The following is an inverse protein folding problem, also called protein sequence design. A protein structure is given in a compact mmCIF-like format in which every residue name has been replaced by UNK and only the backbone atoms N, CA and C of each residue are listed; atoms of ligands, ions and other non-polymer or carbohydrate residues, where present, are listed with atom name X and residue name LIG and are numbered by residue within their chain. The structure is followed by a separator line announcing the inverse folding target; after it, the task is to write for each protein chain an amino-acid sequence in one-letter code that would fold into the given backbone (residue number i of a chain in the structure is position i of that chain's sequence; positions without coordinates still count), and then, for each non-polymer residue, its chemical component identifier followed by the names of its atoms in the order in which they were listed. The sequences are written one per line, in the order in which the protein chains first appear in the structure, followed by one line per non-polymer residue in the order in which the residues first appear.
data_IF_860846378356
#
_entry.id   IF_860846378356
#
_cell.length_a   1.000
_cell.length_b   1.000
_cell.length_c   1.000
_cell.angle_alpha   90.00
_cell.angle_beta   90.00
_cell.angle_gamma   90.00
#
_symmetry.space_group_name_H-M   'P 1'
#
loop_
_entity.id
_entity.type
_entity.pdbx_description
1 polymer ?
#
# COMPACT_ATOMS: atom_id res chain seq x y z
N UNK A 1 27.10 7.00 0.82
CA UNK A 1 25.82 6.07 1.69
C UNK A 1 25.02 5.52 1.15
N UNK A 2 24.03 6.29 0.13
CA UNK A 2 22.66 6.01 -0.45
C UNK A 2 23.17 3.82 -1.05
N UNK A 3 24.06 3.98 -1.99
CA UNK A 3 24.31 2.78 -2.51
C UNK A 3 24.44 1.77 -1.40
N UNK A 4 24.99 2.03 -0.60
CA UNK A 4 25.98 1.19 0.73
C UNK A 4 24.25 0.53 1.01
N UNK A 5 23.90 1.53 1.77
CA UNK A 5 22.40 1.09 2.43
C UNK A 5 21.02 0.38 1.44
N UNK A 6 21.44 0.65 0.42
CA UNK A 6 20.04 0.38 -0.71
C UNK A 6 20.42 -1.09 -0.57
N UNK A 7 22.14 -0.99 -1.11
CA UNK A 7 22.45 -2.79 -0.84
C UNK A 7 22.37 -3.60 -0.30
N UNK A 8 22.83 -3.45 0.97
CA UNK A 8 22.70 -3.91 2.36
C UNK A 8 20.75 -4.25 2.50
N UNK A 9 20.25 -3.41 2.07
CA UNK A 9 18.76 -3.76 2.33
C UNK A 9 17.93 -4.85 1.28
N UNK A 10 18.84 -4.57 0.11
CA UNK A 10 18.35 -5.73 -0.74
C UNK A 10 19.09 -7.27 -0.31
N UNK A 11 20.22 -7.37 0.58
CA UNK A 11 20.63 -8.46 0.74
C UNK A 11 20.13 -9.12 2.08
N UNK A 12 19.30 -7.89 2.88
CA UNK A 12 18.69 -8.53 4.19
C UNK A 12 17.66 -9.24 3.90
N UNK A 13 17.55 -10.37 5.21
CA UNK A 13 16.78 -11.08 4.92
C UNK A 13 15.14 -10.67 5.34
N UNK A 14 15.09 -9.34 5.92
CA UNK A 14 13.73 -9.09 5.83
C UNK A 14 13.09 -8.84 4.50
N UNK A 15 14.05 -7.99 3.88
CA UNK A 15 13.27 -7.51 2.29
C UNK A 15 12.87 -8.50 1.77
N UNK A 16 14.11 -9.73 1.79
CA UNK A 16 13.48 -11.00 1.15
C UNK A 16 12.27 -11.63 1.58
N UNK A 17 11.95 -11.80 2.88
CA UNK A 17 10.65 -12.02 3.38
C UNK A 17 9.50 -11.67 2.76
N UNK A 18 10.22 -10.20 3.40
CA UNK A 18 8.59 -9.26 2.96
C UNK A 18 8.39 -9.47 1.56
N UNK A 19 9.13 -9.10 0.27
CA UNK A 19 8.81 -9.85 -0.83
C UNK A 19 8.01 -11.33 -1.26
N UNK A 20 8.82 -12.21 -0.94
CA UNK A 20 8.13 -13.60 -0.91
C UNK A 20 6.73 -13.42 -0.15
N UNK A 21 6.70 -12.90 1.10
CA UNK A 21 5.14 -12.65 1.66
C UNK A 21 4.32 -11.74 0.59
N UNK A 22 4.39 -10.85 0.10
CA UNK A 22 3.81 -10.27 -1.18
C UNK A 22 3.35 -10.65 -2.12
N UNK A 23 4.62 -11.76 -2.65
CA UNK A 23 4.31 -11.93 -3.69
C UNK A 23 3.31 -13.91 -3.80
N UNK A 24 3.34 -14.14 -2.12
CA UNK A 24 2.48 -15.33 -2.48
C UNK A 24 1.07 -14.91 -2.23
N UNK A 25 0.82 -13.79 -1.70
CA UNK A 25 -0.74 -13.40 -1.64
C UNK A 25 -1.22 -13.23 -2.84
N UNK A 26 -0.53 -12.56 -4.02
CA UNK A 26 -0.51 -12.10 -5.33
C UNK A 26 -0.75 -13.05 -6.03
N UNK A 27 0.47 -14.21 -5.72
CA UNK A 27 0.43 -15.58 -6.88
C UNK A 27 -0.88 -16.04 -6.34
N UNK A 28 -1.00 -16.80 -4.98
CA UNK A 28 -2.34 -17.35 -4.59
C UNK A 28 -3.59 -16.76 -4.95
N UNK A 29 -3.50 -15.19 -4.83
CA UNK A 29 -4.85 -14.29 -5.53
C UNK A 29 -5.53 -15.06 -6.97
N UNK A 30 -4.14 -14.73 -7.73
CA UNK A 30 -4.27 -15.18 -9.27
C UNK A 30 -4.29 -16.61 -9.25
N UNK A 31 -4.09 -17.56 -8.95
CA UNK A 31 -4.07 -18.88 -8.87
C UNK A 31 -5.48 -19.82 -8.33
N UNK A 32 -6.19 -18.99 -7.65
CA UNK A 32 -7.59 -18.57 -7.26
C UNK A 32 -8.66 -18.49 -7.99
N UNK A 33 -8.08 -17.05 -9.07
CA UNK A 33 -8.25 -16.60 -10.52
C UNK A 33 -8.51 -17.49 -11.08
N UNK A 34 -7.51 -18.48 -11.43
CA UNK A 34 -7.37 -19.20 -12.29
C UNK A 34 -7.96 -21.17 -12.07
N UNK A 35 -7.69 -21.38 -11.08
CA UNK A 35 -8.88 -22.33 -10.12
C UNK A 35 -10.15 -22.27 -10.71
N UNK A 36 -10.48 -21.01 -9.88
CA UNK A 36 -12.33 -20.48 -9.88
C UNK A 36 -12.76 -20.31 -11.37
N UNK A 37 -11.63 -19.85 -12.55
CA UNK A 37 -12.01 -20.39 -14.05
C UNK A 37 -12.05 -21.82 -14.63
N UNK A 38 -11.66 -22.11 -13.96
CA UNK A 38 -11.25 -23.80 -14.81
C UNK A 38 -12.65 -24.20 -15.12
N UNK A 39 -12.61 -24.59 -16.52
CA UNK A 39 -13.52 -25.15 -17.34
C UNK A 39 -15.11 -24.38 -17.20
N UNK A 40 -14.93 -22.91 -17.10
CA UNK A 40 -15.60 -22.48 -17.67
C UNK A 40 -15.46 -21.38 -19.01
N UNK A 41 -16.47 -21.30 -19.60
CA UNK A 41 -16.36 -20.85 -21.51
C UNK A 41 -15.47 -18.99 -21.00
N UNK A 42 -14.77 -19.15 -21.88
CA UNK A 42 -14.30 -18.06 -22.07
C UNK A 42 -14.61 -16.93 -22.12
N UNK A 43 -16.48 -17.04 -22.48
CA UNK A 43 -16.96 -15.68 -22.03
C UNK A 43 -17.72 -15.71 -20.78
N UNK A 44 -17.71 -15.97 -19.87
CA UNK A 44 -17.76 -16.21 -18.71
C UNK A 44 -16.33 -16.21 -17.72
N UNK A 45 -15.64 -16.25 -17.96
CA UNK A 45 -13.97 -15.39 -17.47
C UNK A 45 -14.32 -14.07 -16.54
N UNK A 46 -14.05 -13.74 -15.44
CA UNK A 46 -14.08 -12.45 -15.35
C UNK A 46 -12.58 -11.63 -16.02
N UNK A 47 -12.56 -10.54 -16.38
CA UNK A 47 -11.38 -9.64 -16.96
C UNK A 47 -10.18 -9.92 -16.11
N UNK A 48 -9.18 -9.42 -16.49
CA UNK A 48 -7.92 -9.00 -15.77
C UNK A 48 -8.25 -8.29 -14.60
N UNK A 49 -8.88 -7.13 -14.84
CA UNK A 49 -9.10 -6.32 -13.41
C UNK A 49 -9.64 -6.48 -12.38
N UNK A 50 -10.55 -7.33 -12.86
CA UNK A 50 -11.79 -7.94 -11.46
C UNK A 50 -10.88 -9.00 -11.00
N UNK A 51 -9.74 -10.08 -11.45
CA UNK A 51 -9.27 -10.75 -10.67
C UNK A 51 -7.66 -10.13 -9.75
N UNK A 52 -7.48 -8.68 -10.57
CA UNK A 52 -6.62 -7.97 -10.07
C UNK A 52 -6.40 -7.94 -8.37
N UNK A 53 -5.31 -8.40 -7.66
CA UNK A 53 -5.80 -7.96 -5.94
C UNK A 53 -6.01 -6.14 -6.15
N UNK A 54 -5.28 -5.89 -6.88
CA UNK A 54 -5.42 -4.24 -6.15
C UNK A 54 -6.54 -3.16 -6.40
N UNK A 55 -7.33 -4.03 -7.53
CA UNK A 55 -9.36 -3.08 -7.43
C UNK A 55 -10.13 -3.05 -6.07
N UNK A 56 -9.30 -3.62 -5.02
CA UNK A 56 -10.38 -3.56 -4.14
C UNK A 56 -11.48 -4.35 -3.84
N UNK A 57 -11.88 -5.01 -4.75
CA UNK A 57 -13.15 -6.36 -4.70
C UNK A 57 -12.86 -7.62 -4.20
N UNK A 58 -11.75 -7.74 -4.61
CA UNK A 58 -10.70 -9.48 -4.49
C UNK A 58 -10.91 -9.85 -3.02
N UNK A 59 -10.80 -11.13 -3.09
CA UNK A 59 -10.28 -11.49 -1.43
C UNK A 59 -8.64 -11.25 -1.31
N UNK A 60 -8.40 -11.11 -2.44
CA UNK A 60 -6.48 -10.65 -2.40
C UNK A 60 -6.21 -8.95 -2.17
N UNK A 61 -7.10 -8.29 -2.08
CA UNK A 61 -7.15 -7.25 -1.32
C UNK A 61 -7.43 -7.35 0.15
N UNK A 62 -8.48 -7.87 0.34
CA UNK A 62 -8.92 -7.98 2.32
C UNK A 62 -7.50 -8.57 2.67
N UNK A 63 -6.51 -9.79 2.13
CA UNK A 63 -5.60 -10.48 2.73
C UNK A 63 -4.52 -9.40 2.55
N UNK A 64 -4.13 -8.68 1.14
CA UNK A 64 -3.43 -7.92 0.98
C UNK A 64 -2.83 -6.61 1.99
N UNK A 65 -4.20 -6.06 2.13
CA UNK A 65 -4.66 -4.41 3.21
C UNK A 65 -4.50 -5.19 4.54
N UNK A 66 -4.63 -6.53 5.29
CA UNK A 66 -4.40 -6.82 6.40
C UNK A 66 -2.62 -7.01 6.61
N UNK A 67 -2.21 -7.78 5.96
CA UNK A 67 -0.92 -7.77 6.12
C UNK A 67 0.05 -6.46 5.68
N UNK A 68 -0.99 -5.70 4.77
CA UNK A 68 0.08 -4.54 4.46
C UNK A 68 0.88 -3.75 5.12
N UNK A 69 0.74 -3.33 6.58
CA UNK A 69 1.53 -2.82 7.89
C UNK A 69 2.81 -3.78 8.04
N UNK A 70 2.67 -4.57 7.62
CA UNK A 70 3.54 -5.88 7.89
C UNK A 70 4.75 -5.61 6.47
N UNK A 71 3.96 -5.73 5.36
CA UNK A 71 4.81 -5.39 4.15
C UNK A 71 5.61 -3.92 4.20
N UNK A 72 5.40 -3.21 4.58
CA UNK A 72 5.75 -1.85 4.65
C UNK A 72 7.06 -1.80 5.65
N UNK A 73 6.62 -2.12 7.22
CA UNK A 73 7.68 -2.01 8.20
C UNK A 73 8.93 -3.04 7.96
N UNK A 74 8.65 -4.67 7.32
CA UNK A 74 9.68 -5.53 7.57
C UNK A 74 11.16 -5.26 6.41
N UNK A 75 10.53 -4.77 5.67
CA UNK A 75 11.96 -4.35 4.46
C UNK A 75 13.29 -3.94 5.01
N UNK A 76 12.89 -2.64 5.88
CA UNK A 76 14.05 -1.91 6.46
C UNK A 76 13.69 -1.28 7.31
N UNK A 77 12.59 -0.88 7.86
CA UNK A 77 11.99 -0.09 8.68
C UNK A 77 12.88 0.28 10.30
N UNK A 78 13.16 -1.40 10.32
CA UNK A 78 13.84 -1.86 11.81
C UNK A 78 14.92 -1.58 11.81
N UNK A 79 15.90 -1.73 10.91
CA UNK A 79 17.54 -1.76 10.62
C UNK A 79 17.71 -1.14 11.61
N UNK A 80 17.74 0.03 12.32
CA UNK A 80 18.29 1.09 12.20
C UNK A 80 18.81 0.47 14.35
N UNK A 81 17.67 0.10 14.90
CA UNK A 81 17.62 -0.51 16.19
C UNK A 81 18.69 -1.46 15.83
N UNK A 82 18.37 -2.23 14.89
CA UNK A 82 19.98 -3.43 14.78
C UNK A 82 21.62 -2.98 14.98
N UNK A 83 21.51 -1.88 14.28
CA UNK A 83 22.54 -1.67 13.75
C UNK A 83 23.05 -0.40 14.83
N UNK A 84 22.26 -0.10 15.78
CA UNK A 84 22.48 0.63 16.87
C UNK A 84 23.15 -0.64 18.04
N UNK A 85 22.72 -1.86 18.04
CA UNK A 85 22.96 -3.00 19.06
C UNK A 85 24.71 -3.53 18.56
N UNK A 86 24.60 -3.32 17.23
CA UNK A 86 25.92 -3.94 16.46
C UNK A 86 27.05 -2.35 16.23
N UNK A 87 26.69 -1.67 17.14
CA UNK A 87 27.59 -0.62 16.98
C UNK A 87 28.13 -0.09 15.56
N UNK A 88 27.74 -0.43 14.68
CA UNK A 88 27.76 -0.14 13.09
C UNK A 88 27.52 1.46 12.73
N UNK A 89 26.97 1.93 13.30
CA UNK A 89 26.85 3.28 13.75
C UNK A 89 27.93 4.45 13.62
N UNK A 90 28.63 4.04 14.29
CA UNK A 90 30.12 4.61 15.53
C UNK A 90 31.34 4.82 13.81
N UNK A 91 31.45 3.75 13.10
CA UNK A 91 32.28 3.76 11.84
C UNK A 91 31.51 4.20 10.51
N UNK A 92 30.21 4.30 10.51
CA UNK A 92 29.40 4.55 9.21
C UNK A 92 29.48 5.97 9.41
N UNK A 93 29.50 6.59 10.82
CA UNK A 93 29.59 8.34 11.01
C UNK A 93 31.26 8.74 10.64
N UNK A 94 32.03 8.10 11.22
CA UNK A 94 33.37 8.42 10.67
C UNK A 94 33.45 8.53 9.35
N UNK A 95 33.53 8.26 8.56
CA UNK A 95 33.79 7.81 7.17
C UNK A 95 32.74 9.20 6.48
N UNK A 96 31.83 9.92 7.30
CA UNK A 96 30.97 10.64 6.70
C UNK A 96 30.00 11.65 7.77
N UNK A 97 28.86 12.49 7.11
CA UNK A 97 28.02 13.62 7.96
C UNK A 97 27.10 12.17 8.34
N UNK A 98 26.53 12.50 9.52
CA UNK A 98 25.28 11.89 10.39
C UNK A 98 24.08 11.64 10.03
N UNK A 99 24.20 13.60 9.15
CA UNK A 99 22.63 13.58 8.68
C UNK A 99 22.33 13.11 7.60
N UNK A 100 23.73 13.24 6.50
CA UNK A 100 23.41 12.51 5.06
C UNK A 100 23.36 10.58 5.41
N UNK A 101 23.70 10.48 6.89
CA UNK A 101 23.79 9.07 6.77
C UNK A 101 22.21 8.48 7.14
N UNK A 102 21.47 9.38 8.02
CA UNK A 102 20.45 9.04 8.15
C UNK A 102 19.25 9.32 7.45
N UNK A 103 19.26 10.28 6.60
CA UNK A 103 18.49 10.90 5.23
C UNK A 103 18.34 9.53 4.30
N UNK A 104 19.80 9.07 3.90
CA UNK A 104 19.98 7.66 3.29
C UNK A 104 18.95 7.03 3.79
N UNK A 105 19.14 6.59 4.83
CA UNK A 105 19.05 5.37 5.94
C UNK A 105 17.31 5.39 5.22
N UNK A 106 16.14 6.58 6.04
CA UNK A 106 14.95 7.09 5.88
C UNK A 106 14.50 6.83 4.45
N UNK A 107 15.33 7.28 3.36
CA UNK A 107 15.00 7.14 1.85
C UNK A 107 14.96 5.45 1.91
N UNK A 108 16.03 4.62 2.11
CA UNK A 108 16.40 3.15 1.56
C UNK A 108 15.44 2.48 2.74
N UNK A 109 14.40 2.72 3.47
CA UNK A 109 13.57 2.29 3.87
C UNK A 109 12.22 2.35 3.59
N UNK A 110 11.92 3.44 2.82
CA UNK A 110 10.39 4.30 1.87
C UNK A 110 10.47 3.30 0.76
N UNK A 111 12.12 3.42 0.09
CA UNK A 111 11.95 2.79 -1.44
C UNK A 111 11.99 0.98 -1.30
N UNK A 112 12.54 0.58 -0.05
CA UNK A 112 12.69 -0.99 0.73
C UNK A 112 10.37 -1.21 0.84
N UNK A 113 9.98 -0.46 0.97
CA UNK A 113 8.64 -0.60 1.37
C UNK A 113 7.99 -0.52 0.03
N UNK A 114 8.36 0.76 -1.14
CA UNK A 114 7.62 0.69 -2.23
C UNK A 114 7.66 -0.56 -3.21
N UNK A 115 9.41 -0.78 -3.00
CA UNK A 115 9.15 -2.01 -4.07
C UNK A 115 9.13 -3.12 -3.46
N UNK A 116 8.39 -3.61 -2.82
CA UNK A 116 8.03 -4.76 -1.91
C UNK A 116 6.29 -4.69 -2.43
N UNK A 117 6.02 -3.61 -2.16
CA UNK A 117 4.51 -3.08 -2.37
C UNK A 117 4.22 -3.07 -3.54
N UNK A 118 4.90 -2.23 -4.47
CA UNK A 118 4.63 -1.83 -6.01
C UNK A 118 4.86 -3.17 -6.76
N UNK A 119 6.49 -3.57 -6.48
CA UNK A 119 6.39 -4.79 -7.35
C UNK A 119 5.81 -5.93 -7.39
N UNK A 120 5.10 -6.55 -6.24
CA UNK A 120 3.94 -7.30 -5.87
C UNK A 120 3.22 -6.78 -7.00
N UNK A 121 2.15 -6.01 -6.52
CA UNK A 121 1.48 -5.46 -7.78
C UNK A 121 1.55 -5.60 -8.90
N UNK A 122 2.58 -4.66 -9.34
CA UNK A 122 2.97 -4.52 -11.02
C UNK A 122 3.28 -6.04 -11.40
N UNK A 123 3.58 -6.80 -10.33
CA UNK A 123 3.89 -8.42 -11.18
C UNK A 123 2.59 -8.70 -11.48
N UNK A 124 1.90 -9.09 -10.61
CA UNK A 124 0.55 -9.64 -10.23
C UNK A 124 -0.12 -8.48 -11.55
N UNK A 125 -0.22 -7.22 -11.91
CA UNK A 125 -1.00 -7.04 -12.77
C UNK A 125 -0.45 -7.30 -14.20
N UNK A 126 0.81 -7.48 -14.75
CA UNK A 126 1.51 -7.64 -15.49
C UNK A 126 0.75 -9.02 -16.13
N UNK A 127 1.17 -9.96 -14.57
CA UNK A 127 0.44 -11.46 -15.03
C UNK A 127 -0.72 -11.73 -15.44
N UNK A 128 -1.91 -11.12 -14.60
CA UNK A 128 -3.00 -10.95 -14.96
C UNK A 128 -3.50 -11.05 -16.28
N UNK A 129 -2.98 -9.66 -16.89
CA UNK A 129 -3.23 -9.01 -18.18
C UNK A 129 -2.98 -10.26 -19.41
N UNK A 130 -2.55 -11.04 -19.28
CA UNK A 130 -1.26 -12.02 -19.58
C UNK A 130 -2.67 -13.45 -20.09
N UNK A 131 -2.61 -13.44 -18.53
CA UNK A 131 -3.45 -14.80 -17.96
C UNK A 131 -5.15 -14.62 -18.77
N UNK A 132 -5.61 -13.50 -18.12
CA UNK A 132 -7.19 -13.11 -18.25
C UNK A 132 -7.53 -12.06 -19.57
N UNK A 133 -8.48 -12.50 -20.02
CA UNK A 133 -8.90 -11.50 -21.16
C UNK A 133 -8.95 -9.51 -20.62
N UNK A 134 -8.47 -9.30 -21.35
CA UNK A 134 -8.24 -7.73 -21.37
C UNK A 134 -9.72 -6.54 -21.37
N UNK A 135 -10.42 -7.65 -22.26
CA UNK A 135 -11.84 -7.09 -22.99
C UNK A 135 -12.78 -7.73 -22.78
N UNK A 136 -13.99 -7.88 -22.16
CA UNK A 136 -14.52 -9.20 -22.35
C UNK A 136 -16.06 -8.43 -22.68
N UNK A 137 -17.05 -9.07 -22.99
CA UNK A 137 -18.04 -9.07 -23.70
C UNK A 137 -18.80 -10.49 -22.82
N UNK A 138 -18.26 -10.48 -21.43
CA UNK A 138 -18.90 -11.02 -20.80
C UNK A 138 -20.19 -10.53 -20.04
N UNK A 139 -21.46 -11.54 -20.58
CA UNK A 139 -22.80 -10.93 -20.41
C UNK A 139 -22.87 -12.12 -18.34
N UNK A 140 -21.65 -11.28 -17.56
CA UNK A 140 -22.43 -12.18 -16.34
C UNK A 140 -23.24 -11.46 -15.77
N UNK A 141 -24.37 -11.74 -16.16
CA UNK A 141 -25.93 -11.32 -15.78
C UNK A 141 -26.12 -9.86 -16.23
N UNK A 142 -25.99 -10.06 -17.62
CA UNK A 142 -26.48 -9.01 -17.75
C UNK A 142 -25.59 -7.46 -18.74
N UNK A 143 -24.64 -7.93 -17.78
CA UNK A 143 -22.74 -7.13 -17.76
C UNK A 143 -22.16 -7.26 -18.78
N UNK A 144 -21.74 -5.91 -19.60
CA UNK A 144 -20.49 -6.55 -20.48
C UNK A 144 -19.41 -5.35 -19.51
N UNK A 145 -18.27 -5.80 -19.46
CA UNK A 145 -16.90 -5.61 -18.70
C UNK A 145 -16.62 -4.17 -19.53
N UNK A 146 -16.27 -3.57 -20.14
CA UNK A 146 -16.48 -2.81 -20.79
C UNK A 146 -17.47 -1.25 -19.98
N UNK A 147 -19.04 -1.87 -20.34
CA UNK A 147 -20.33 -1.33 -19.75
C UNK A 147 -20.30 -1.62 -18.18
N UNK A 148 -19.39 -2.09 -17.06
CA UNK A 148 -19.72 -3.04 -16.12
C UNK A 148 -19.68 -1.14 -15.39
N UNK A 149 -19.19 -0.85 -15.06
CA UNK A 149 -19.13 0.86 -14.81
C UNK A 149 -20.30 1.78 -15.32
N UNK A 150 -20.38 1.64 -16.58
CA UNK A 150 -21.34 2.56 -16.88
C UNK A 150 -22.79 2.19 -16.86
N UNK A 151 -23.24 0.37 -16.15
CA UNK A 151 -23.92 0.03 -15.78
C UNK A 151 -24.00 0.00 -14.26
N UNK A 152 -22.92 0.09 -13.09
CA UNK A 152 -22.92 0.51 -12.48
C UNK A 152 -23.37 1.92 -12.37
N UNK A 153 -22.90 2.50 -12.90
CA UNK A 153 -23.59 3.94 -12.35
C UNK A 153 -24.75 4.11 -13.08
N UNK A 154 -25.53 3.46 -13.50
CA UNK A 154 -26.80 3.42 -14.14
C UNK A 154 -27.79 2.86 -13.27
N UNK A 155 -27.31 1.99 -11.99
CA UNK A 155 -28.42 1.04 -11.17
C UNK A 155 -27.94 1.89 -9.43
N UNK A 156 -28.89 1.76 -9.08
CA UNK A 156 -29.11 2.48 -7.59
C UNK A 156 -28.45 1.74 -6.59
N UNK A 157 -28.44 0.52 -6.85
CA UNK A 157 -27.27 -0.45 -5.91
C UNK A 157 -26.35 -0.58 -5.79
N UNK A 158 -25.66 -0.41 -6.72
CA UNK A 158 -24.25 -0.02 -7.69
C UNK A 158 -23.93 1.29 -7.04
N UNK A 159 -24.23 2.29 -6.92
CA UNK A 159 -23.86 3.48 -6.52
C UNK A 159 -22.80 3.41 -5.13
N UNK A 160 -23.48 2.37 -4.23
CA UNK A 160 -22.66 1.93 -2.76
C UNK A 160 -21.29 1.43 -3.37
N UNK A 161 -21.40 0.55 -4.39
CA UNK A 161 -19.96 -0.25 -4.51
C UNK A 161 -18.87 0.85 -5.67
N UNK A 162 -19.51 1.54 -6.79
CA UNK A 162 -18.57 2.38 -7.26
C UNK A 162 -19.06 3.67 -6.84
N UNK A 163 -18.03 4.64 -6.29
CA UNK A 163 -18.30 5.94 -6.52
C UNK A 163 -18.09 6.83 -7.82
N UNK A 164 -18.91 7.96 -8.09
CA UNK A 164 -18.48 8.57 -9.25
C UNK A 164 -17.10 9.39 -8.84
N UNK A 165 -17.25 10.07 -7.88
CA UNK A 165 -16.45 10.61 -7.17
C UNK A 165 -14.80 10.04 -7.26
N UNK A 166 -14.95 8.59 -7.58
CA UNK A 166 -13.06 7.95 -7.99
C UNK A 166 -12.95 8.17 -8.72
N UNK A 167 -10.97 9.06 -8.58
CA UNK A 167 -10.34 9.56 -9.06
C UNK A 167 -10.17 8.65 -10.37
N UNK A 168 -10.51 9.80 -11.88
CA UNK A 168 -9.95 8.69 -13.31
C UNK A 168 -11.00 7.79 -13.62
N UNK A 169 -12.17 7.92 -13.12
CA UNK A 169 -12.96 6.71 -13.41
C UNK A 169 -13.17 6.19 -14.84
N UNK A 170 -13.05 7.46 -15.13
CA UNK A 170 -13.70 7.83 -17.37
C UNK A 170 -12.11 6.88 -17.85
N UNK A 171 -11.13 6.74 -16.87
CA UNK A 171 -10.31 6.40 -17.26
C UNK A 171 -10.12 4.54 -17.40
N UNK A 172 -10.64 4.41 -16.66
CA UNK A 172 -11.10 2.79 -16.91
C UNK A 172 -11.80 2.31 -17.85
N UNK A 173 -12.85 2.91 -18.44
CA UNK A 173 -13.66 3.05 -19.58
C UNK A 173 -12.86 3.32 -21.05
N UNK A 174 -11.47 3.35 -21.02
CA UNK A 174 -10.89 3.80 -21.95
C UNK A 174 -9.91 2.60 -21.66
N UNK A 175 -8.88 2.73 -21.26
CA UNK A 175 -7.72 2.04 -20.75
C UNK A 175 -7.67 1.35 -19.01
N UNK A 176 -8.29 0.26 -18.92
CA UNK A 176 -8.14 0.00 -17.60
C UNK A 176 -6.81 -0.74 -17.18
N UNK A 177 -5.86 -1.22 -18.07
CA UNK A 177 -5.02 -1.27 -17.43
C UNK A 177 -3.68 -0.22 -17.19
N UNK A 178 -4.11 1.29 -17.74
CA UNK A 178 -3.41 2.41 -17.86
C UNK A 178 -3.95 2.60 -16.03
N UNK A 179 -5.19 2.49 -16.03
CA UNK A 179 -6.17 3.16 -14.75
C UNK A 179 -5.56 1.93 -13.63
N UNK A 180 -5.72 1.35 -13.41
CA UNK A 180 -4.71 0.22 -12.60
C UNK A 180 -3.52 0.30 -12.19
N UNK A 181 -2.82 0.57 -13.09
CA UNK A 181 -1.51 1.30 -12.98
C UNK A 181 -0.75 2.73 -12.51
N UNK A 182 -2.19 3.19 -12.75
CA UNK A 182 -1.93 4.56 -11.68
C UNK A 182 -2.33 4.49 -10.04
N UNK A 183 -3.26 3.57 -10.13
CA UNK A 183 -3.35 3.12 -8.64
C UNK A 183 -1.94 2.51 -7.61
N UNK A 184 -1.29 1.11 -8.85
CA UNK A 184 0.02 1.23 -8.24
C UNK A 184 0.85 2.09 -7.72
N UNK A 185 0.82 3.23 -9.07
CA UNK A 185 1.62 4.39 -8.50
C UNK A 185 1.21 4.59 -6.88
N UNK A 186 0.29 5.26 -7.23
CA UNK A 186 -0.94 5.46 -5.65
C UNK A 186 -0.04 4.47 -4.31
N UNK A 187 -0.41 3.27 -4.65
CA UNK A 187 0.03 2.31 -3.66
C UNK A 187 1.87 2.02 -3.52
N UNK A 188 2.25 2.15 -4.17
CA UNK A 188 3.87 2.90 -4.33
C UNK A 188 4.45 4.00 -3.61
N UNK A 189 4.17 5.40 -3.97
CA UNK A 189 3.79 6.49 -3.08
C UNK A 189 3.86 6.40 -1.60
N UNK A 190 2.28 5.81 -1.57
CA UNK A 190 2.01 5.56 -0.01
C UNK A 190 2.88 4.77 0.98
N UNK A 191 3.26 3.74 0.14
CA UNK A 191 4.28 2.77 1.03
C UNK A 191 5.61 3.17 1.13
N UNK A 192 5.86 4.20 0.26
CA UNK A 192 7.17 5.02 0.32
C UNK A 192 6.97 5.46 1.34
N UNK A 193 5.94 6.48 1.80
CA UNK A 193 5.86 7.74 2.92
C UNK A 193 5.48 6.92 4.19
N UNK A 194 5.09 5.57 4.02
CA UNK A 194 5.01 5.12 5.24
C UNK A 194 6.02 4.24 5.81
N UNK A 195 6.90 3.82 5.18
CA UNK A 195 8.40 3.32 4.81
C UNK A 195 9.28 4.33 5.95
N UNK A 196 9.16 5.59 4.99
CA UNK A 196 10.11 6.66 5.51
C UNK A 196 9.32 7.10 7.05
N UNK A 197 8.15 7.28 7.28
CA UNK A 197 7.89 7.43 8.61
C UNK A 197 8.25 6.39 9.50
N UNK A 198 8.22 5.48 9.51
CA UNK A 198 8.49 4.39 10.11
C UNK A 198 10.07 4.49 10.65
N UNK A 199 10.64 4.15 9.78
CA UNK A 199 12.29 4.40 9.44
C UNK A 199 12.65 5.48 10.60
N UNK A 200 11.84 7.46 10.30
CA UNK A 200 12.28 8.17 11.23
C UNK A 200 11.72 7.83 12.04
N UNK A 201 10.49 7.51 12.68
CA UNK A 201 10.15 6.99 14.11
C UNK A 201 11.67 6.49 14.69
N UNK A 202 12.16 5.06 14.56
CA UNK A 202 12.87 5.04 15.07
C UNK A 202 14.31 5.15 15.03
N UNK A 203 14.55 6.31 14.44
CA UNK A 203 15.70 7.52 14.84
C UNK A 203 15.34 7.87 16.36
N UNK A 204 14.12 8.89 16.49
CA UNK A 204 13.51 9.39 17.48
C UNK A 204 13.50 7.94 19.07
N UNK A 205 13.23 6.66 18.77
CA UNK A 205 12.64 5.57 19.25
C UNK A 205 13.51 4.56 20.06
N UNK A 206 14.32 4.52 21.08
CA UNK A 206 14.73 3.62 21.13
C UNK A 206 14.35 2.49 22.24
N UNK A 207 13.06 1.80 21.38
CA UNK A 207 12.54 0.78 21.65
C UNK A 207 12.56 -0.34 20.89
N UNK A 208 12.03 -1.45 21.05
CA UNK A 208 11.87 -2.77 20.95
C UNK A 208 10.59 -2.43 19.43
N UNK A 209 11.79 -3.45 18.44
CA UNK A 209 10.88 -3.72 17.00
C UNK A 209 9.55 -3.70 16.68
N UNK A 210 8.70 -4.02 17.74
CA UNK A 210 7.51 -4.55 17.54
C UNK A 210 6.70 -2.74 18.43
N UNK A 211 7.56 -2.00 18.88
CA UNK A 211 6.86 -0.49 19.32
C UNK A 211 6.90 -0.12 17.89
N UNK A 212 7.86 0.29 17.51
CA UNK A 212 7.82 0.65 15.98
C UNK A 212 6.57 0.23 14.99
N UNK A 213 6.10 -0.69 15.08
CA UNK A 213 5.26 -1.92 14.46
C UNK A 213 3.66 -1.19 14.93
N UNK A 214 3.40 -1.14 15.82
CA UNK A 214 2.23 -1.32 16.63
C UNK A 214 1.49 -0.08 16.60
N UNK A 215 1.75 1.39 16.40
CA UNK A 215 1.29 2.45 15.73
C UNK A 215 0.66 2.38 14.25
N UNK A 216 1.71 2.20 13.43
CA UNK A 216 0.77 2.01 12.03
C UNK A 216 -0.08 1.48 11.96
N UNK A 217 -0.14 -0.22 12.74
CA UNK A 217 -1.12 -1.60 13.25
C UNK A 217 -2.39 -0.58 13.94
N UNK A 218 -2.08 -0.14 14.96
CA UNK A 218 -3.40 0.49 15.64
C UNK A 218 -4.04 1.47 14.43
N UNK A 219 -3.14 2.49 13.98
CA UNK A 219 -4.07 3.35 12.87
C UNK A 219 -4.64 2.51 11.62
N UNK A 220 -3.59 1.64 11.47
CA UNK A 220 -4.87 0.63 10.02
C UNK A 220 -6.22 -0.01 10.77
N UNK A 221 -6.13 -0.94 11.65
CA UNK A 221 -7.08 -1.15 12.06
C UNK A 221 -8.37 -0.42 12.89
N UNK A 222 -7.56 0.20 13.78
CA UNK A 222 -8.67 1.33 14.12
C UNK A 222 -9.32 2.18 13.30
N UNK A 223 -8.99 2.51 12.50
CA UNK A 223 -9.32 3.29 11.08
C UNK A 223 -10.73 1.97 10.44
N UNK A 224 -9.96 0.67 10.24
CA UNK A 224 -11.37 -0.22 10.13
C UNK A 224 -11.92 -0.28 10.70
N UNK A 225 -12.33 -0.56 11.94
CA UNK A 225 -12.90 -0.35 12.92
C UNK A 225 -14.06 0.95 12.74
N UNK A 226 -13.67 2.20 12.87
CA UNK A 226 -13.91 3.47 13.09
C UNK A 226 -15.14 3.33 11.44
N UNK A 227 -14.12 3.38 10.67
CA UNK A 227 -15.19 2.50 9.23
C UNK A 227 -16.39 1.97 9.12
N UNK A 228 -16.65 0.95 10.26
CA UNK A 228 -17.45 -0.10 10.34
C UNK A 228 -18.71 0.48 11.38
N UNK A 229 -18.11 1.37 12.42
CA UNK A 229 -18.92 2.17 12.93
C UNK A 229 -19.67 2.94 12.38
N UNK A 230 -18.85 3.89 11.73
CA UNK A 230 -19.43 4.82 10.93
C UNK A 230 -20.17 4.43 9.70
N UNK A 231 -20.22 3.68 9.28
CA UNK A 231 -20.75 3.16 8.27
C UNK A 231 -22.54 2.44 8.70
N UNK A 232 -22.60 2.01 9.68
CA UNK A 232 -23.82 1.40 10.66
C UNK A 232 -24.88 2.69 11.17
N UNK A 233 -23.78 2.97 11.44
CA UNK A 233 -24.78 5.12 11.87
C UNK A 233 -25.03 5.91 10.80
N UNK A 234 -24.44 5.85 9.61
CA UNK A 234 -24.55 6.75 7.82
C UNK A 234 -25.62 5.61 7.50
N UNK A 235 -25.98 4.88 7.54
CA UNK A 235 -27.21 3.82 7.09
C UNK A 235 -28.17 4.03 8.05
N UNK A 236 -28.18 3.97 9.24
CA UNK A 236 -29.09 4.33 10.08
C UNK A 236 -29.94 5.59 10.30
N UNK A 237 -28.64 6.53 9.99
CA UNK A 237 -29.50 8.36 9.75
C UNK A 237 -29.28 8.77 7.81
N UNK A 238 -29.53 7.31 7.37
CA UNK A 238 -29.54 7.92 5.55
C UNK A 238 -28.62 9.15 5.78
N UNK A 239 -27.43 9.34 6.10
CA UNK A 239 -26.54 10.34 6.35
C UNK A 239 -25.13 9.94 4.62
N UNK A 240 -24.34 11.32 4.84
CA UNK A 240 -23.47 10.99 3.89
C UNK A 240 -22.38 10.11 4.76
N UNK A 241 -21.72 8.90 4.40
CA UNK A 241 -20.53 8.15 5.04
C UNK A 241 -19.74 8.82 4.14
N UNK A 242 -18.46 9.58 4.97
CA UNK A 242 -16.99 10.34 4.72
C UNK A 242 -16.32 8.54 5.31
N UNK A 243 -15.87 7.94 4.78
CA UNK A 243 -15.05 6.58 5.09
C UNK A 243 -13.81 7.26 5.38
N UNK A 244 -13.27 6.85 6.77
CA UNK A 244 -12.35 7.04 7.66
C UNK A 244 -10.79 5.76 7.24
N UNK A 245 -11.16 5.06 6.33
CA UNK A 245 -10.25 4.07 6.37
C UNK A 245 -9.40 3.73 4.71
N UNK A 246 -8.56 4.59 5.11
CA UNK A 246 -7.43 4.91 4.50
C UNK A 246 -6.77 4.09 3.32
N UNK A 247 -6.96 2.52 3.84
CA UNK A 247 -6.73 1.04 2.47
C UNK A 247 -8.03 1.91 1.06
N UNK A 248 -8.98 1.92 1.70
CA UNK A 248 -9.56 2.22 0.68
C UNK A 248 -9.77 2.77 -0.23
N UNK A 249 -8.90 4.00 -0.40
CA UNK A 249 -8.36 5.07 -1.31
C UNK A 249 -6.95 4.28 -2.03
N UNK A 250 -6.50 3.34 -1.32
CA UNK A 250 -5.56 2.68 -2.54
C UNK A 250 -5.81 1.66 -3.27
N UNK A 251 -7.03 1.28 -3.44
CA UNK A 251 -7.65 1.02 -4.70
C UNK A 251 -8.94 1.51 -5.19
N UNK A 252 -9.19 1.52 -6.25
CA UNK A 252 -9.92 2.01 -7.39
C UNK A 252 -11.04 2.10 -6.95
N UNK A 253 -11.79 0.44 -6.55
CA UNK A 253 -13.17 0.10 -6.00
C UNK A 253 -13.39 0.10 -4.49
N UNK A 254 -12.80 1.04 -3.87
CA UNK A 254 -12.99 1.28 -2.53
C UNK A 254 -14.50 1.42 -2.42
N UNK A 255 -14.83 1.15 -0.54
CA UNK A 255 -15.73 1.45 -0.32
C UNK A 255 -16.26 3.07 0.33
N UNK A 256 -17.07 3.49 -0.35
CA UNK A 256 -17.36 4.51 0.23
C UNK A 256 -16.85 6.00 -0.58
N UNK A 257 -17.07 7.39 -0.28
CA UNK A 257 -16.58 8.88 -0.94
C UNK A 257 -15.21 8.95 -0.82
N UNK A 258 -13.95 9.06 -1.83
CA UNK A 258 -12.84 8.70 -2.30
C UNK A 258 -12.62 10.14 -1.92
N UNK A 259 -12.36 10.68 -0.97
CA UNK A 259 -11.83 12.44 -1.62
C UNK A 259 -10.75 12.19 -0.98
N UNK A 260 -10.01 13.00 -2.43
CA UNK A 260 -8.41 13.48 -2.40
C UNK A 260 -8.17 14.24 -1.58
N UNK A 261 -8.56 15.20 -1.05
CA UNK A 261 -8.57 16.27 -0.06
C UNK A 261 -7.78 15.17 1.67
N UNK A 262 -8.72 14.30 1.78
CA UNK A 262 -8.24 13.33 2.68
C UNK A 262 -6.93 12.81 2.60
N UNK A 263 -6.88 11.90 1.43
CA UNK A 263 -5.14 11.52 0.13
C UNK A 263 -4.45 12.53 1.22
N UNK A 264 -4.75 13.67 0.43
CA UNK A 264 -3.54 14.71 0.77
C UNK A 264 -3.52 15.06 2.52
N UNK A 265 -4.26 15.21 2.74
CA UNK A 265 -3.87 15.14 4.43
C UNK A 265 -3.22 14.19 4.91
N UNK A 266 -3.85 12.93 4.88
CA UNK A 266 -2.79 11.71 5.10
C UNK A 266 -1.66 11.87 4.80
N UNK A 267 -1.18 12.03 3.58
CA UNK A 267 0.24 12.22 2.92
C UNK A 267 0.91 13.40 3.50
N UNK A 268 0.38 14.23 3.82
CA UNK A 268 0.82 15.78 4.39
C UNK A 268 1.29 15.44 5.87
N UNK A 269 0.64 14.91 6.87
CA UNK A 269 0.63 14.20 7.84
C UNK A 269 2.20 13.66 7.81
N UNK A 270 2.26 12.52 7.12
CA UNK A 270 2.91 11.54 7.08
C UNK A 270 4.63 12.17 7.00
N UNK A 271 4.55 13.02 5.90
CA UNK A 271 5.66 13.66 5.55
C UNK A 271 5.86 14.91 6.04
N UNK A 272 5.29 15.16 7.12
CA UNK A 272 5.50 16.35 8.32
C UNK A 272 5.78 15.01 9.49
N UNK A 273 5.91 14.22 9.78
CA UNK A 273 6.08 13.55 10.85
C UNK A 273 7.40 12.75 10.49
N UNK A 274 7.74 12.42 9.10
CA UNK A 274 8.82 11.53 8.78
C UNK A 274 10.19 13.42 8.94
N UNK A 275 9.87 14.15 8.31
CA UNK A 275 10.83 15.52 8.45
C UNK A 275 10.72 15.46 9.79
N UNK A 276 10.19 15.74 10.60
CA UNK A 276 10.28 16.56 12.00
C UNK A 276 10.66 15.02 12.87
N UNK A 277 10.68 13.79 13.13
CA UNK A 277 11.51 12.34 13.33
C UNK A 277 12.68 12.62 12.94
N UNK A 278 13.18 12.60 11.72
CA UNK A 278 14.27 12.68 10.98
C UNK A 278 15.41 14.01 11.55
N UNK A 279 14.68 15.08 11.54
CA UNK A 279 15.63 16.14 12.15
C UNK A 279 15.77 16.17 13.35
N UNK A 280 15.28 15.33 14.07
CA UNK A 280 14.90 15.08 15.53
C UNK A 280 16.11 13.85 16.38
N UNK A 281 15.96 13.51 15.33
CA UNK A 281 16.44 12.35 14.92
C UNK A 281 18.58 12.77 15.04
N UNK A 282 18.87 13.32 13.95
CA UNK A 282 19.95 13.72 13.79
C UNK A 282 20.25 14.66 14.47
N UNK A 283 19.40 15.46 15.32
CA UNK A 283 19.83 16.80 15.97
C UNK A 283 20.62 15.93 17.99
N UNK A 284 19.30 14.70 18.04
CA UNK A 284 19.85 14.56 19.54
C UNK A 284 20.93 13.08 19.63
N UNK A 285 21.15 12.55 17.61
CA UNK A 285 22.50 11.83 17.40
C UNK A 285 23.54 12.42 17.45
N UNK A 286 23.67 13.93 17.28
CA UNK A 286 25.07 14.84 17.34
C UNK A 286 25.50 15.27 18.99
N UNK A 287 24.41 14.87 19.54
CA UNK A 287 24.55 15.27 21.07
C UNK A 287 25.10 14.27 21.97
N UNK A 288 24.64 13.09 21.17
CA UNK A 288 25.20 11.66 21.99
C UNK A 288 26.83 11.34 21.33
N UNK A 289 27.01 11.93 20.07
CA UNK A 289 28.28 11.81 19.49
C UNK A 289 29.37 12.83 20.20
N UNK A 290 29.16 13.45 20.80
CA UNK A 290 29.71 14.73 21.32
C UNK A 290 29.91 14.64 22.72
N UNK A 291 29.31 14.33 23.40
CA UNK A 291 29.05 13.94 25.02
C UNK A 291 29.86 12.74 24.95
#
# INVERSE_FOLDING_TARGET
MFRFQFRRMLRCREFRAAVLLAMLVTCGNLLRGAWSSHGMDASRILSAGEWYTGNGLSLGWSVFSALWPFLVVLPFATSFIGEKKDQIVVPAVSRGSYGRFMVSKVAVAGLGSMMVIGGALLAELLVSYVIYPVNHNVQLTGYQSGNFIRHLLGTNQMYRSCNPETPMIGFYIDNPFLFELVYVIINCGFAFLCGCTISALSLCMNKSRIALFLPLYIIVYGSLKLRTILWDKAIAANSVFVNPYWMDYLAPFGIGSQSGVYVAIVCGILAAVTIGCTTLGIRNGFRAVQG
#
